data_IF_045475830093
#
_entry.id   IF_045475830093
#
_cell.length_a   1.000
_cell.length_b   1.000
_cell.length_c   1.000
_cell.angle_alpha   90.00
_cell.angle_beta   90.00
_cell.angle_gamma   90.00
#
_symmetry.space_group_name_H-M   'P 1'
#
loop_
_entity.id
_entity.type
_entity.pdbx_description
1 polymer ?
#
# COMPACT_ATOMS: atom_id res chain seq x y z
N UNK A 1 -14.55 -21.32 -34.43
CA UNK A 1 -15.74 -21.48 -33.04
C UNK A 1 -14.73 -21.59 -32.56
N UNK A 2 -13.77 -22.69 -32.18
CA UNK A 2 -13.19 -23.17 -30.75
C UNK A 2 -12.86 -21.83 -29.56
N UNK A 3 -12.06 -20.91 -29.51
CA UNK A 3 -12.18 -19.80 -28.84
C UNK A 3 -13.36 -19.32 -28.23
N UNK A 4 -14.35 -19.53 -28.92
CA UNK A 4 -15.90 -18.27 -28.20
C UNK A 4 -16.59 -19.50 -27.93
N UNK A 5 -16.37 -20.94 -27.78
CA UNK A 5 -17.16 -21.59 -27.38
C UNK A 5 -16.42 -21.99 -25.94
N UNK A 6 -14.85 -22.60 -26.00
CA UNK A 6 -14.28 -22.22 -24.55
C UNK A 6 -14.63 -20.94 -23.62
N UNK A 7 -14.87 -19.52 -24.15
CA UNK A 7 -14.90 -18.80 -23.44
C UNK A 7 -16.24 -18.69 -22.48
N UNK A 8 -17.22 -19.17 -23.66
CA UNK A 8 -18.81 -19.33 -22.90
C UNK A 8 -18.46 -20.94 -22.31
N UNK A 9 -18.12 -22.18 -22.43
CA UNK A 9 -18.06 -22.78 -21.82
C UNK A 9 -17.39 -22.96 -20.11
N UNK A 10 -16.65 -22.53 -20.27
CA UNK A 10 -16.05 -22.12 -19.13
C UNK A 10 -15.64 -20.83 -18.43
N UNK A 11 -16.89 -20.18 -18.98
CA UNK A 11 -17.12 -18.40 -18.47
C UNK A 11 -16.18 -17.73 -18.08
N UNK A 12 -15.07 -17.80 -18.71
CA UNK A 12 -13.48 -16.88 -18.82
C UNK A 12 -13.67 -15.57 -18.72
N UNK A 13 -13.30 -15.51 -18.16
CA UNK A 13 -13.32 -13.93 -17.38
C UNK A 13 -12.33 -12.73 -17.77
N UNK A 14 -12.49 -11.20 -17.68
CA UNK A 14 -11.60 -10.52 -17.48
C UNK A 14 -10.40 -10.61 -18.25
N UNK A 15 -8.95 -10.52 -17.84
CA UNK A 15 -7.36 -10.74 -18.00
C UNK A 15 -7.47 -12.59 -18.72
N UNK A 16 -8.24 -13.48 -17.94
CA UNK A 16 -8.37 -14.60 -18.39
C UNK A 16 -8.51 -14.71 -20.16
N UNK A 17 -9.03 -13.94 -20.66
CA UNK A 17 -9.37 -13.81 -22.29
C UNK A 17 -8.46 -13.78 -22.79
N UNK A 18 -7.59 -12.49 -22.31
CA UNK A 18 -6.20 -12.39 -22.83
C UNK A 18 -4.78 -14.07 -23.08
N UNK A 19 -5.66 -14.26 -22.12
CA UNK A 19 -4.78 -15.84 -21.72
C UNK A 19 -5.07 -16.32 -22.63
N UNK A 20 -6.34 -17.28 -22.87
CA UNK A 20 -7.15 -18.05 -23.65
C UNK A 20 -6.78 -17.51 -25.29
N UNK A 21 -6.94 -16.26 -25.37
CA UNK A 21 -6.62 -15.46 -26.67
C UNK A 21 -5.35 -15.97 -27.47
N UNK A 22 -4.60 -15.60 -26.67
CA UNK A 22 -2.94 -15.79 -26.57
C UNK A 22 -2.73 -17.28 -26.85
N UNK A 23 -3.19 -17.99 -26.11
CA UNK A 23 -2.99 -19.89 -26.44
C UNK A 23 -3.13 -20.38 -27.69
N UNK A 24 -4.27 -19.92 -28.02
CA UNK A 24 -4.83 -19.77 -29.62
C UNK A 24 -4.03 -19.19 -30.30
N UNK A 25 -3.71 -18.04 -30.46
CA UNK A 25 -3.00 -17.53 -31.64
C UNK A 25 -1.28 -18.53 -31.52
N UNK A 26 -1.04 -18.87 -30.65
CA UNK A 26 0.19 -19.69 -30.20
C UNK A 26 0.24 -20.47 -31.38
N UNK A 27 -0.78 -21.25 -31.99
CA UNK A 27 -1.20 -22.57 -32.70
C UNK A 27 -1.79 -22.22 -34.22
N UNK A 28 -1.89 -23.26 -34.93
CA UNK A 28 -3.00 -23.08 -36.21
C UNK A 28 -2.39 -22.66 -37.63
N UNK A 29 -3.20 -22.50 -38.24
CA UNK A 29 -2.86 -22.06 -39.79
C UNK A 29 -2.48 -20.97 -39.64
N UNK A 30 -1.60 -20.35 -40.14
CA UNK A 30 -0.97 -18.53 -40.34
C UNK A 30 -2.69 -17.56 -40.66
N UNK A 31 -3.71 -17.89 -41.50
CA UNK A 31 -4.94 -16.64 -41.31
C UNK A 31 -5.42 -16.77 -39.88
N UNK A 32 -5.33 -17.64 -39.70
CA UNK A 32 -6.27 -17.81 -38.35
C UNK A 32 -5.58 -16.91 -37.27
N UNK A 33 -4.23 -17.31 -37.10
CA UNK A 33 -3.63 -16.65 -36.30
C UNK A 33 -3.41 -15.71 -36.54
N UNK A 34 -2.88 -14.61 -37.62
CA UNK A 34 -2.99 -13.59 -37.52
C UNK A 34 -4.59 -13.15 -37.41
N UNK A 35 -5.67 -13.61 -37.53
CA UNK A 35 -6.55 -12.73 -37.06
C UNK A 35 -6.59 -12.81 -35.06
N UNK A 36 -6.27 -14.05 -34.86
CA UNK A 36 -6.13 -13.95 -33.28
C UNK A 36 -5.47 -13.00 -32.97
N UNK A 37 -4.04 -12.70 -33.07
CA UNK A 37 -3.57 -11.34 -33.41
C UNK A 37 -3.87 -10.59 -32.78
N UNK A 38 -4.67 -10.11 -33.48
CA UNK A 38 -5.47 -8.69 -33.81
C UNK A 38 -6.25 -8.52 -32.87
N UNK A 39 -6.99 -9.64 -32.60
CA UNK A 39 -8.10 -9.41 -31.34
C UNK A 39 -7.45 -9.63 -30.07
N UNK A 40 -6.19 -10.16 -29.94
CA UNK A 40 -5.22 -9.49 -28.62
C UNK A 40 -4.97 -8.44 -28.79
N UNK A 41 -4.28 -8.08 -29.77
CA UNK A 41 -3.80 -6.52 -29.49
C UNK A 41 -5.10 -5.37 -29.32
N UNK A 42 -6.18 -5.89 -29.46
CA UNK A 42 -7.47 -5.02 -29.88
C UNK A 42 -7.74 -5.24 -27.73
N UNK A 43 -7.52 -6.17 -27.33
CA UNK A 43 -7.62 -6.99 -25.74
C UNK A 43 -6.06 -6.54 -25.08
N UNK A 44 -5.35 -6.02 -25.11
CA UNK A 44 -4.64 -5.30 -24.52
C UNK A 44 -4.39 -3.82 -24.30
N UNK A 45 -5.12 -3.18 -25.46
CA UNK A 45 -5.66 -2.08 -25.57
C UNK A 45 -6.45 -1.59 -24.11
N UNK A 46 -7.28 -2.98 -23.80
CA UNK A 46 -8.00 -2.03 -22.52
C UNK A 46 -6.67 -2.51 -21.26
N UNK A 47 -5.73 -3.83 -21.56
CA UNK A 47 -4.86 -4.13 -20.04
C UNK A 47 -3.93 -2.75 -20.21
N UNK A 48 -3.42 -2.19 -21.37
CA UNK A 48 -2.62 -0.92 -21.33
C UNK A 48 -3.48 0.53 -20.54
N UNK A 49 -4.88 0.42 -20.74
CA UNK A 49 -5.59 1.74 -20.28
C UNK A 49 -5.56 1.19 -18.66
N UNK A 50 -5.74 0.53 -18.45
CA UNK A 50 -5.87 -0.02 -16.85
C UNK A 50 -4.46 0.04 -15.93
N UNK A 51 -3.13 0.16 -17.06
CA UNK A 51 -2.06 0.34 -16.20
C UNK A 51 -1.72 1.03 -16.73
N UNK A 52 -1.84 2.15 -17.25
CA UNK A 52 -1.79 3.70 -17.43
C UNK A 52 -2.48 4.39 -16.14
N UNK A 53 -3.71 3.94 -15.89
CA UNK A 53 -4.30 4.47 -15.22
C UNK A 53 -3.54 4.25 -13.60
N UNK A 54 -3.10 3.32 -13.53
CA UNK A 54 -3.00 2.26 -12.04
C UNK A 54 -1.13 3.17 -12.17
N UNK A 55 -0.51 2.90 -12.88
CA UNK A 55 0.56 3.08 -12.89
C UNK A 55 1.43 4.59 -12.62
N UNK A 56 0.39 5.39 -13.63
CA UNK A 56 0.76 7.07 -13.34
C UNK A 56 -0.36 8.15 -13.00
N UNK A 57 -1.48 7.21 -12.40
CA UNK A 57 -2.30 8.30 -11.57
C UNK A 57 -2.54 6.90 -10.24
N UNK A 58 -1.99 6.10 -9.85
CA UNK A 58 -2.77 5.38 -8.77
C UNK A 58 -3.75 4.98 -8.45
N UNK A 59 -4.96 5.32 -9.74
CA UNK A 59 -5.83 4.58 -9.80
C UNK A 59 -6.40 3.50 -10.66
N UNK A 60 -6.93 2.93 -9.63
CA UNK A 60 -7.75 1.40 -9.62
C UNK A 60 -8.66 1.33 -10.19
N UNK A 61 -9.13 1.44 -11.71
CA UNK A 61 -10.23 1.25 -12.26
C UNK A 61 -10.74 -0.20 -12.71
N UNK A 62 -11.47 -1.16 -11.52
CA UNK A 62 -11.82 -2.23 -11.94
C UNK A 62 -12.71 -2.44 -11.06
N UNK A 63 -14.17 -1.87 -11.76
CA UNK A 63 -15.21 -2.57 -11.07
C UNK A 63 -15.66 -3.43 -11.87
N UNK A 64 -15.36 -4.48 -12.58
CA UNK A 64 -15.96 -5.74 -12.96
C UNK A 64 -14.20 -6.37 -12.51
N UNK A 65 -13.94 -6.50 -11.63
CA UNK A 65 -12.68 -7.55 -11.04
C UNK A 65 -12.05 -8.44 -12.17
N UNK A 66 -11.44 -8.09 -13.46
CA UNK A 66 -10.95 -8.19 -14.38
C UNK A 66 -9.56 -8.16 -14.49
N UNK A 67 -8.95 -6.65 -13.64
CA UNK A 67 -7.53 -6.68 -13.47
C UNK A 67 -6.46 -7.74 -12.51
N UNK A 68 -5.48 -7.64 -12.62
CA UNK A 68 -4.90 -8.47 -11.63
C UNK A 68 -4.17 -8.25 -10.38
N UNK A 69 -4.29 -6.47 -10.98
CA UNK A 69 -4.20 -5.60 -9.33
C UNK A 69 -5.50 -5.73 -8.94
N UNK A 70 -5.66 -5.90 -6.90
CA UNK A 70 -6.55 -5.86 -6.28
C UNK A 70 -6.89 -4.99 -5.29
N UNK A 71 -7.59 -4.18 -4.97
CA UNK A 71 -8.01 -3.61 -3.41
C UNK A 71 -7.87 -4.96 -2.81
N UNK A 72 -6.72 -5.01 -1.44
CA UNK A 72 -7.64 -6.02 -0.34
C UNK A 72 -8.43 -5.05 0.34
N UNK A 73 -8.79 -5.75 1.44
CA UNK A 73 -10.19 -5.27 2.10
C UNK A 73 -9.77 -4.37 3.05
N UNK A 74 -10.70 -2.90 2.61
CA UNK A 74 -10.09 -1.92 3.35
C UNK A 74 -10.98 -1.66 4.87
N UNK A 75 -9.56 -1.59 6.21
CA UNK A 75 -10.20 -1.88 7.70
C UNK A 75 -11.48 -0.88 7.46
N UNK A 76 -13.14 -0.60 7.06
CA UNK A 76 -13.91 -0.07 6.94
C UNK A 76 -14.27 0.50 5.62
N UNK A 77 -15.56 0.23 4.94
CA UNK A 77 -16.19 -0.29 3.81
C UNK A 77 -17.02 -1.07 3.66
N UNK A 78 -18.03 -1.11 3.98
CA UNK A 78 -18.96 -2.45 3.39
C UNK A 78 -19.04 -1.92 1.74
N UNK A 79 -19.52 -2.99 0.89
CA UNK A 79 -19.51 -2.83 -0.79
C UNK A 79 -21.02 -2.22 -0.68
N UNK A 80 -20.68 -0.78 -1.68
CA UNK A 80 -22.22 0.17 -1.89
C UNK A 80 -22.46 -0.11 -3.09
N UNK A 81 -23.67 -1.05 -3.67
CA UNK A 81 -24.07 -1.41 -4.50
C UNK A 81 -24.17 0.00 -5.43
N UNK A 82 -23.53 0.28 -6.87
CA UNK A 82 -23.83 1.05 -7.58
C UNK A 82 -24.82 0.24 -8.55
N UNK A 83 -26.33 0.61 -8.81
CA UNK A 83 -26.84 0.36 -9.89
C UNK A 83 -26.72 2.16 -10.70
N UNK A 84 -26.85 1.68 -12.06
CA UNK A 84 -26.28 2.57 -13.58
C UNK A 84 -26.63 3.77 -13.66
N UNK A 85 -26.11 4.47 -14.05
CA UNK A 85 -26.88 5.29 -15.37
C UNK A 85 -25.97 5.06 -16.55
N UNK A 86 -26.34 4.94 -17.46
CA UNK A 86 -25.01 4.68 -18.71
C UNK A 86 -25.44 6.20 -19.20
N UNK A 87 -24.22 7.02 -19.09
CA UNK A 87 -24.01 7.88 -20.32
C UNK A 87 -22.79 7.61 -21.17
N UNK A 88 -22.50 7.56 -22.49
CA UNK A 88 -22.01 7.53 -23.36
C UNK A 88 -20.47 8.35 -23.38
N UNK A 89 -19.53 7.38 -22.82
CA UNK A 89 -18.45 7.69 -22.86
C UNK A 89 -17.27 7.76 -24.11
N UNK A 90 -17.44 8.72 -25.22
CA UNK A 90 -17.17 9.38 -26.14
C UNK A 90 -15.89 9.86 -25.97
N UNK A 91 -14.47 9.17 -26.48
CA UNK A 91 -13.16 9.22 -26.36
C UNK A 91 -12.61 10.58 -26.98
N UNK A 92 -12.57 11.60 -25.96
CA UNK A 92 -12.15 12.55 -26.36
C UNK A 92 -11.91 13.55 -24.71
N UNK A 93 -10.52 13.64 -24.06
CA UNK A 93 -9.91 14.67 -23.67
C UNK A 93 -10.24 15.04 -21.94
N UNK A 94 -10.75 14.06 -21.52
CA UNK A 94 -10.50 14.50 -19.96
C UNK A 94 -9.28 13.87 -19.51
N UNK A 95 -8.81 15.02 -18.82
CA UNK A 95 -7.67 14.67 -17.61
C UNK A 95 -7.64 13.71 -16.71
N UNK A 96 -6.53 13.21 -15.96
CA UNK A 96 -6.68 12.63 -15.20
C UNK A 96 -6.89 13.09 -13.48
N UNK A 97 -7.02 14.21 -13.88
CA UNK A 97 -7.36 15.42 -12.26
C UNK A 97 -8.99 15.28 -12.47
N UNK A 98 -9.54 15.35 -13.74
CA UNK A 98 -10.88 15.69 -13.43
C UNK A 98 -12.08 14.27 -13.29
N UNK A 99 -11.35 12.85 -13.28
CA UNK A 99 -11.68 11.73 -13.22
C UNK A 99 -11.78 11.57 -12.04
N UNK A 100 -10.46 12.53 -10.60
CA UNK A 100 -10.22 12.41 -9.75
C UNK A 100 -10.94 13.23 -8.86
N UNK A 101 -11.81 14.40 -9.10
CA UNK A 101 -12.63 15.09 -8.79
C UNK A 101 -14.10 14.24 -8.16
N UNK A 102 -14.59 13.65 -9.37
CA UNK A 102 -15.50 12.46 -9.27
C UNK A 102 -15.63 11.79 -8.05
N UNK A 103 -14.10 11.17 -7.90
CA UNK A 103 -14.27 10.08 -6.75
C UNK A 103 -13.85 10.94 -5.33
N UNK A 104 -12.97 12.17 -5.23
CA UNK A 104 -12.62 12.76 -3.99
C UNK A 104 -13.68 13.30 -3.19
N UNK A 105 -15.33 13.68 -4.17
CA UNK A 105 -16.51 13.93 -4.04
C UNK A 105 -17.12 12.83 -2.50
N UNK A 106 -16.58 11.49 -3.01
CA UNK A 106 -17.24 10.19 -2.40
C UNK A 106 -16.20 10.17 -0.83
N UNK A 107 -15.29 10.96 -0.83
CA UNK A 107 -14.64 10.26 0.48
C UNK A 107 -14.32 11.53 1.14
N UNK A 108 -15.56 12.61 1.23
CA UNK A 108 -15.03 13.40 2.34
C UNK A 108 -15.45 13.40 3.81
N UNK A 109 -16.54 12.11 3.94
CA UNK A 109 -16.40 11.56 5.08
C UNK A 109 -15.53 10.90 6.60
N UNK A 110 -14.21 10.01 5.99
CA UNK A 110 -13.15 10.04 6.96
C UNK A 110 -12.25 10.67 7.50
N UNK A 111 -12.43 11.71 7.62
CA UNK A 111 -11.08 12.33 8.62
C UNK A 111 -11.27 11.60 10.27
N UNK A 112 -10.48 10.28 10.30
CA UNK A 112 -9.79 10.34 11.42
C UNK A 112 -9.88 8.98 11.89
N UNK A 113 -8.49 8.33 10.79
CA UNK A 113 -8.15 6.57 11.00
C UNK A 113 -6.72 6.78 11.22
N UNK A 114 -5.95 6.48 12.23
CA UNK A 114 -4.54 6.21 12.07
C UNK A 114 -4.51 4.76 11.26
N UNK A 115 -3.54 4.70 10.94
CA UNK A 115 -2.51 3.60 9.84
C UNK A 115 -3.41 3.45 8.29
N UNK A 116 -3.21 4.23 7.66
CA UNK A 116 -3.44 3.52 6.06
C UNK A 116 -3.37 2.19 6.17
N UNK A 117 -3.94 0.88 5.55
CA UNK A 117 -3.90 -0.69 5.94
C UNK A 117 -2.76 -1.26 5.19
N UNK A 118 -1.77 -1.45 5.69
CA UNK A 118 -0.62 -2.26 5.31
C UNK A 118 -0.51 -3.05 3.86
N UNK A 119 -1.72 -3.59 3.20
CA UNK A 119 -1.78 -4.16 1.76
C UNK A 119 -2.91 -3.62 1.19
N UNK A 120 -3.23 -2.33 1.25
CA UNK A 120 -4.40 -1.88 0.07
C UNK A 120 -4.43 -2.61 -1.13
N UNK A 121 -3.25 -2.87 -1.51
CA UNK A 121 -3.52 -3.82 -3.10
C UNK A 121 -2.46 -5.35 -2.64
N UNK A 122 -3.17 -5.78 -3.57
CA UNK A 122 -2.27 -7.38 -4.21
C UNK A 122 -2.36 -8.02 -5.31
N UNK A 123 -1.92 -8.88 -5.63
CA UNK A 123 -2.08 -9.46 -7.04
C UNK A 123 -2.93 -10.68 -6.75
N UNK A 124 -3.86 -10.89 -7.81
CA UNK A 124 -4.82 -11.26 -8.37
C UNK A 124 -4.20 -12.38 -9.52
N UNK A 125 -3.24 -13.11 -8.76
CA UNK A 125 -2.73 -14.64 -9.68
C UNK A 125 -3.40 -14.92 -10.80
N UNK A 126 -5.14 -15.53 -10.69
CA UNK A 126 -5.76 -16.07 -11.58
C UNK A 126 -6.16 -15.04 -12.43
N UNK A 127 -5.73 -13.82 -12.70
CA UNK A 127 -5.77 -13.24 -13.61
C UNK A 127 -4.67 -12.03 -14.31
N UNK A 128 -3.53 -13.06 -13.79
CA UNK A 128 -2.37 -12.12 -14.59
C UNK A 128 -2.50 -13.31 -15.50
N UNK A 129 -2.26 -13.23 -16.86
CA UNK A 129 -1.53 -13.31 -18.19
C UNK A 129 -0.48 -14.46 -17.82
N UNK A 130 -0.32 -15.70 -17.92
CA UNK A 130 0.93 -16.41 -18.06
C UNK A 130 2.18 -16.32 -19.04
N UNK A 131 2.02 -15.09 -19.90
CA UNK A 131 3.31 -14.60 -20.78
C UNK A 131 3.57 -13.55 -19.91
N UNK A 132 3.16 -13.08 -19.08
CA UNK A 132 3.52 -11.93 -18.22
C UNK A 132 4.30 -12.68 -16.82
N UNK A 133 5.30 -12.35 -16.56
CA UNK A 133 5.58 -12.53 -15.22
C UNK A 133 5.34 -12.12 -14.30
N UNK A 134 5.25 -13.22 -13.30
CA UNK A 134 4.45 -12.45 -12.12
C UNK A 134 5.53 -10.98 -11.62
N UNK A 135 7.16 -11.45 -11.64
CA UNK A 135 8.30 -10.58 -10.99
C UNK A 135 7.88 -9.25 -12.11
N UNK A 136 7.10 -9.26 -13.08
CA UNK A 136 6.31 -8.20 -13.94
C UNK A 136 5.48 -7.48 -13.16
N UNK A 137 4.33 -8.33 -12.90
CA UNK A 137 3.56 -8.07 -12.03
C UNK A 137 3.85 -7.23 -10.83
N UNK A 138 4.58 -7.84 -10.17
CA UNK A 138 5.07 -7.10 -8.63
C UNK A 138 5.71 -5.62 -8.76
N UNK A 139 6.60 -5.26 -10.08
CA UNK A 139 6.65 -4.13 -10.47
C UNK A 139 5.62 -3.10 -10.69
N UNK A 140 4.75 -3.79 -11.05
CA UNK A 140 3.33 -3.01 -11.55
C UNK A 140 2.55 -2.97 -10.72
N UNK A 141 2.86 -3.71 -9.55
CA UNK A 141 2.13 -3.46 -8.39
C UNK A 141 2.87 -2.26 -7.60
N UNK A 142 4.17 -2.61 -6.99
CA UNK A 142 4.91 -1.60 -6.52
C UNK A 142 4.83 -0.42 -7.61
N UNK A 143 4.72 -0.29 -7.96
CA UNK A 143 5.05 1.53 -8.77
C UNK A 143 3.14 2.11 -8.67
N UNK A 144 2.02 1.88 -8.97
CA UNK A 144 0.85 1.71 -8.40
C UNK A 144 0.66 2.53 -7.21
N UNK A 145 1.04 1.29 -6.22
CA UNK A 145 0.81 2.01 -4.46
C UNK A 145 1.14 2.96 -4.42
N UNK A 146 3.10 3.57 -5.00
CA UNK A 146 3.50 4.00 -4.80
C UNK A 146 2.67 5.32 -5.19
N UNK A 147 2.60 5.56 -6.58
CA UNK A 147 1.80 6.58 -7.21
C UNK A 147 0.50 7.13 -6.35
N UNK A 148 0.08 5.94 -5.81
CA UNK A 148 -1.32 6.27 -5.38
C UNK A 148 -0.90 6.82 -3.65
N UNK A 149 0.11 6.19 -3.32
CA UNK A 149 0.28 6.56 -1.68
C UNK A 149 0.77 8.18 -1.81
N UNK A 150 1.53 8.00 -2.51
CA UNK A 150 1.93 9.92 -2.68
C UNK A 150 1.16 10.78 -3.15
N UNK A 151 0.09 10.36 -3.78
CA UNK A 151 -1.07 11.33 -4.55
C UNK A 151 -1.65 11.42 -3.45
N UNK A 152 -2.25 10.50 -2.32
CA UNK A 152 -3.10 10.55 -1.10
C UNK A 152 -2.66 11.52 -0.49
N UNK A 153 -1.21 11.50 0.14
CA UNK A 153 -0.54 12.70 0.82
C UNK A 153 -0.06 13.45 0.63
N UNK A 154 -0.19 14.26 -1.02
CA UNK A 154 -0.17 15.72 -1.35
C UNK A 154 -0.90 17.08 -1.59
N UNK A 155 -2.11 16.61 0.07
CA UNK A 155 -2.32 17.26 0.63
C UNK A 155 -1.30 19.09 0.71
N UNK A 156 -0.09 18.84 1.14
CA UNK A 156 0.78 19.88 1.29
C UNK A 156 1.46 20.68 0.50
N UNK A 157 0.98 21.84 0.78
CA UNK A 157 0.66 23.02 -0.58
C UNK A 157 2.21 23.03 -1.10
N UNK A 158 3.17 22.25 -0.18
CA UNK A 158 5.08 22.64 -0.71
C UNK A 158 5.25 21.68 -1.16
N UNK A 159 4.79 20.20 -2.01
CA UNK A 159 5.02 19.31 -2.37
C UNK A 159 3.93 19.30 -3.51
N UNK A 160 3.71 20.28 -4.43
CA UNK A 160 2.71 20.04 -5.29
C UNK A 160 3.81 19.31 -6.09
N UNK A 161 3.52 18.35 -7.11
CA UNK A 161 4.42 17.56 -7.66
C UNK A 161 3.40 16.34 -7.96
N UNK A 162 3.98 15.63 -9.07
CA UNK A 162 3.58 13.78 -9.10
C UNK A 162 5.28 13.01 -8.48
N UNK A 163 4.86 12.13 -8.46
CA UNK A 163 6.27 11.28 -7.85
C UNK A 163 6.62 10.67 -9.01
N UNK A 164 6.20 10.64 -10.50
CA UNK A 164 6.75 10.88 -11.85
C UNK A 164 7.44 12.06 -12.28
N UNK A 165 7.27 13.18 -11.42
CA UNK A 165 7.74 14.70 -11.66
C UNK A 165 7.45 14.66 -13.33
N UNK A 166 8.29 15.15 -14.04
CA UNK A 166 7.65 15.92 -15.49
C UNK A 166 7.80 14.58 -16.09
N UNK A 167 7.81 13.16 -16.33
CA UNK A 167 7.78 12.21 -16.97
C UNK A 167 6.42 11.21 -17.60
N UNK A 168 5.56 11.94 -16.87
CA UNK A 168 4.08 11.15 -16.95
C UNK A 168 3.45 11.41 -18.56
N UNK A 169 4.22 12.65 -19.09
CA UNK A 169 3.64 12.40 -20.55
C UNK A 169 4.53 11.62 -21.32
N UNK A 170 5.43 11.94 -20.77
CA UNK A 170 6.77 11.02 -21.57
C UNK A 170 6.19 9.09 -21.59
N UNK A 171 5.82 8.88 -20.22
CA UNK A 171 5.34 7.23 -20.26
C UNK A 171 3.97 6.94 -20.66
N UNK A 172 3.13 7.95 -20.29
CA UNK A 172 1.81 7.73 -21.26
C UNK A 172 1.81 7.54 -23.29
N UNK A 173 2.79 8.66 -23.16
CA UNK A 173 3.14 8.27 -24.30
C UNK A 173 3.87 6.80 -25.17
N UNK A 174 4.88 6.34 -24.42
CA UNK A 174 5.39 5.11 -24.49
C UNK A 174 4.54 4.00 -24.47
N UNK A 175 3.69 3.71 -23.44
CA UNK A 175 2.67 3.24 -23.21
C UNK A 175 1.69 2.96 -24.42
N UNK A 176 1.15 4.35 -24.83
CA UNK A 176 0.71 4.47 -25.62
C UNK A 176 0.94 3.64 -27.07
N UNK A 177 2.32 3.94 -27.09
CA UNK A 177 3.33 3.24 -28.31
C UNK A 177 3.38 1.95 -28.64
N UNK A 178 3.51 0.82 -27.12
CA UNK A 178 3.14 -0.37 -26.92
C UNK A 178 2.07 -0.80 -27.29
N UNK A 179 0.82 0.01 -26.89
CA UNK A 179 -0.75 -0.48 -27.06
C UNK A 179 -0.73 -0.50 -28.69
N UNK A 180 -0.03 0.60 -29.69
CA UNK A 180 -0.29 0.41 -31.38
C UNK A 180 0.50 -0.67 -32.06
N UNK A 181 1.54 -1.72 -30.91
CA UNK A 181 1.75 -2.33 -31.49
C UNK A 181 1.31 -3.81 -32.11
N UNK A 182 0.95 -4.35 -33.26
CA UNK A 182 0.40 -5.26 -33.79
C UNK A 182 0.69 -6.32 -32.74
N UNK A 183 1.90 -7.04 -32.47
CA UNK A 183 2.06 -8.36 -31.32
C UNK A 183 2.81 -7.39 -29.77
N UNK A 184 2.39 -8.44 -28.96
CA UNK A 184 2.86 -7.99 -28.03
C UNK A 184 4.34 -8.62 -27.83
N UNK A 185 4.81 -7.58 -27.09
CA UNK A 185 6.45 -7.73 -27.14
C UNK A 185 7.04 -7.59 -25.28
N UNK A 186 7.22 -9.23 -24.96
CA UNK A 186 7.79 -8.63 -23.18
C UNK A 186 8.80 -7.67 -23.01
N UNK A 187 9.78 -8.08 -24.09
CA UNK A 187 10.89 -7.60 -23.71
C UNK A 187 10.65 -5.93 -23.69
N UNK A 188 10.07 -5.40 -24.36
CA UNK A 188 9.72 -4.14 -24.74
C UNK A 188 8.78 -3.23 -23.34
N UNK A 189 7.98 -4.54 -23.20
CA UNK A 189 7.08 -4.02 -22.28
C UNK A 189 7.73 -3.94 -20.79
N UNK A 190 8.19 -5.50 -20.56
CA UNK A 190 9.17 -5.17 -19.28
C UNK A 190 9.85 -3.77 -19.47
N UNK A 191 10.81 -3.85 -20.12
CA UNK A 191 12.01 -2.58 -20.33
C UNK A 191 10.78 -1.17 -19.96
N UNK A 192 9.90 -1.08 -20.27
CA UNK A 192 9.05 0.31 -20.03
C UNK A 192 8.87 0.49 -18.75
N UNK A 193 8.19 -1.16 -18.19
CA UNK A 193 8.03 -1.09 -16.75
C UNK A 193 8.73 -1.03 -15.68
N UNK A 194 10.33 -1.40 -16.34
CA UNK A 194 11.84 -1.17 -15.25
C UNK A 194 11.64 0.23 -15.38
N UNK A 195 11.68 0.78 -16.33
CA UNK A 195 11.92 2.47 -16.27
C UNK A 195 10.34 3.15 -15.29
N UNK A 196 9.85 3.15 -15.35
CA UNK A 196 8.39 3.59 -14.62
C UNK A 196 9.14 3.57 -12.85
N UNK A 197 9.31 1.93 -12.80
CA UNK A 197 9.52 1.71 -11.85
C UNK A 197 10.97 2.11 -11.57
N UNK A 198 12.40 2.12 -11.67
CA UNK A 198 13.62 2.99 -11.38
C UNK A 198 13.31 4.84 -11.36
N UNK A 199 12.47 5.41 -12.23
CA UNK A 199 12.14 6.64 -11.68
C UNK A 199 11.33 7.04 -10.58
N UNK A 200 10.30 5.66 -10.24
CA UNK A 200 9.45 6.04 -8.67
C UNK A 200 10.19 5.73 -7.39
N UNK A 201 11.53 4.54 -7.75
CA UNK A 201 12.30 3.77 -6.92
C UNK A 201 12.89 5.77 -6.64
N UNK A 202 14.18 6.18 -7.42
CA UNK A 202 14.88 7.14 -7.40
C UNK A 202 13.99 8.06 -6.04
N UNK A 203 12.79 7.93 -6.88
CA UNK A 203 12.49 9.55 -5.90
C UNK A 203 11.78 9.19 -4.48
N UNK A 204 11.54 7.75 -4.54
CA UNK A 204 11.30 7.54 -3.24
C UNK A 204 12.09 7.51 -2.13
N UNK A 205 13.61 7.10 -2.84
CA UNK A 205 14.79 6.99 -2.18
C UNK A 205 15.33 8.83 -1.39
N UNK A 206 15.21 9.19 -2.93
CA UNK A 206 15.18 11.26 -2.09
C UNK A 206 14.27 11.32 -0.95
N UNK A 207 12.95 11.14 -1.23
CA UNK A 207 11.88 11.38 -0.47
C UNK A 207 12.28 10.98 0.61
N UNK A 208 12.63 9.90 1.08
CA UNK A 208 12.75 9.41 2.42
C UNK A 208 13.92 9.75 3.02
N UNK A 209 15.60 9.42 2.37
CA UNK A 209 16.84 9.66 2.62
C UNK A 209 17.10 11.30 3.23
N UNK A 210 16.56 11.68 2.06
CA UNK A 210 17.07 13.53 1.69
C UNK A 210 15.64 14.34 2.09
N UNK A 211 14.75 13.88 2.14
CA UNK A 211 13.58 14.94 2.81
C UNK A 211 13.30 14.53 4.41
N UNK A 212 13.52 13.27 4.37
CA UNK A 212 12.63 12.70 6.00
C UNK A 212 13.14 12.40 6.88
N UNK A 213 14.58 12.54 6.45
CA UNK A 213 15.82 11.82 7.74
C UNK A 213 15.86 10.58 8.22
N UNK A 214 15.67 9.48 7.27
CA UNK A 214 15.63 7.97 7.21
C UNK A 214 16.70 7.76 8.39
N UNK A 215 18.16 8.61 8.63
CA UNK A 215 18.97 8.07 9.05
C UNK A 215 18.80 8.24 10.71
N UNK A 216 18.23 9.39 10.82
CA UNK A 216 17.57 9.27 12.50
C UNK A 216 16.68 9.32 13.20
N UNK A 217 15.90 8.67 12.09
CA UNK A 217 14.98 7.50 12.48
C UNK A 217 14.87 6.34 13.25
N UNK A 218 16.01 5.92 12.26
CA UNK A 218 16.12 4.51 12.45
C UNK A 218 17.29 4.82 13.69
N UNK A 219 17.89 5.79 13.70
CA UNK A 219 18.85 5.80 15.04
C UNK A 219 18.29 6.01 16.42
N UNK A 220 16.55 6.62 16.50
CA UNK A 220 15.77 6.69 17.58
C UNK A 220 15.28 5.45 17.79
N UNK A 221 14.60 4.72 16.62
CA UNK A 221 14.76 3.41 16.78
C UNK A 221 15.22 2.71 17.91
N UNK A 222 16.94 2.32 17.74
CA UNK A 222 17.37 1.87 18.10
C UNK A 222 17.90 2.31 19.10
N UNK A 223 17.71 3.74 19.65
CA UNK A 223 17.82 4.38 20.56
C UNK A 223 17.15 4.01 22.13
N UNK A 224 15.38 4.13 21.32
CA UNK A 224 14.37 3.42 22.40
C UNK A 224 14.44 2.01 21.90
N UNK A 225 13.83 1.18 21.40
CA UNK A 225 13.72 -0.26 20.96
C UNK A 225 14.98 -1.12 21.32
N UNK A 226 16.28 -1.08 21.14
CA UNK A 226 17.78 -1.57 21.32
C UNK A 226 18.19 -0.98 22.42
N UNK A 227 17.07 -0.43 23.43
CA UNK A 227 17.61 0.56 24.58
C UNK A 227 19.11 1.22 24.77
N UNK A 228 19.53 1.29 23.65
CA UNK A 228 20.41 2.25 22.82
C UNK A 228 20.75 3.60 24.42
N UNK A 229 19.96 4.68 24.88
CA UNK A 229 20.17 5.23 25.76
C UNK A 229 19.69 4.53 27.35
N UNK A 230 20.79 3.81 27.53
CA UNK A 230 20.99 2.72 29.00
C UNK A 230 20.66 3.79 30.26
N UNK A 231 21.14 5.69 30.22
CA UNK A 231 21.03 6.46 31.15
C UNK A 231 19.19 6.44 31.35
N UNK A 232 18.72 6.93 30.03
CA UNK A 232 17.02 7.39 30.15
C UNK A 232 16.41 6.13 31.09
N UNK A 233 16.84 4.59 30.09
CA UNK A 233 16.31 3.53 31.20
C UNK A 233 16.44 2.93 32.38
N UNK A 234 17.73 3.61 32.73
CA UNK A 234 18.04 3.56 34.01
C UNK A 234 16.97 4.37 35.17
N UNK A 235 17.15 5.73 34.95
CA UNK A 235 16.09 6.45 35.50
C UNK A 235 14.76 5.89 35.20
N UNK A 236 14.40 5.60 34.37
CA UNK A 236 12.65 5.62 34.03
C UNK A 236 12.35 3.72 34.84
N UNK A 237 13.73 3.01 34.64
CA UNK A 237 13.61 2.10 35.67
C UNK A 237 12.73 2.16 36.94
N UNK A 238 14.20 3.12 37.59
CA UNK A 238 14.11 3.42 38.76
C UNK A 238 12.37 4.06 39.31
N UNK A 239 12.41 4.98 38.32
CA UNK A 239 10.62 5.72 38.74
C UNK A 239 9.24 4.10 38.65
N UNK A 240 9.59 3.57 37.40
CA UNK A 240 8.45 3.05 37.29
C UNK A 240 8.48 2.12 38.01
N UNK A 241 9.80 1.51 38.83
CA UNK A 241 9.51 0.06 39.50
C UNK A 241 8.23 -0.62 40.29
N UNK A 242 7.86 1.06 41.39
CA UNK A 242 6.66 0.24 41.83
C UNK A 242 5.47 0.36 41.47
N UNK A 243 5.29 1.19 40.13
CA UNK A 243 4.03 0.65 39.81
C UNK A 243 3.88 0.01 38.56
N UNK A 244 5.06 -1.19 38.33
CA UNK A 244 5.19 -1.94 37.15
C UNK A 244 5.21 -3.60 37.84
N UNK A 245 5.94 -3.64 38.81
CA UNK A 245 5.63 -4.92 40.09
C UNK A 245 4.43 -5.48 40.17
N UNK A 246 3.17 -4.31 39.92
CA UNK A 246 1.62 -5.09 40.55
C UNK A 246 1.43 -5.21 39.32
N UNK A 247 0.39 -6.25 39.20
CA UNK A 247 -0.35 -6.44 37.93
C UNK A 247 -1.20 -4.84 37.40
N UNK A 248 -1.41 -4.37 35.75
CA UNK A 248 -1.49 -3.16 35.54
C UNK A 248 -3.00 -3.00 35.92
N UNK A 249 -2.95 -1.86 35.75
CA UNK A 249 -4.99 -1.06 35.99
C UNK A 249 -4.89 -0.40 34.87
N UNK A 250 -6.06 0.47 34.33
CA UNK A 250 -6.45 1.25 34.08
C UNK A 250 -5.70 2.91 33.74
N UNK A 251 -5.26 2.88 34.42
CA UNK A 251 -4.36 4.04 34.92
C UNK A 251 -2.80 4.05 34.58
N UNK A 252 -2.34 2.68 34.52
CA UNK A 252 -0.95 2.71 34.71
C UNK A 252 -0.45 3.05 33.41
N UNK A 253 -0.82 2.63 32.02
CA UNK A 253 -0.61 3.50 30.99
C UNK A 253 -0.44 4.60 31.09
N UNK A 254 -1.50 5.71 32.13
CA UNK A 254 -1.07 6.73 32.12
C UNK A 254 0.57 7.02 32.78
N UNK A 255 0.72 6.65 33.86
CA UNK A 255 1.64 6.58 34.72
C UNK A 255 3.00 6.39 34.49
N UNK A 256 2.55 5.25 33.85
CA UNK A 256 4.06 4.80 33.42
C UNK A 256 4.51 6.11 32.25
N UNK A 257 3.75 6.58 31.26
CA UNK A 257 4.34 7.70 30.01
C UNK A 257 4.94 9.09 30.92
N UNK A 258 3.64 9.35 32.21
CA UNK A 258 4.07 10.28 33.26
C UNK A 258 5.91 10.34 33.71
N UNK A 259 6.12 8.64 33.95
CA UNK A 259 7.16 8.40 34.97
C UNK A 259 8.28 8.27 33.47
N UNK A 260 8.24 8.26 32.29
CA UNK A 260 9.15 8.10 30.93
C UNK A 260 9.10 9.50 30.62
N UNK A 261 8.53 10.33 30.34
CA UNK A 261 8.75 11.84 30.29
C UNK A 261 9.49 12.41 31.79
N UNK A 262 9.39 12.33 32.31
CA UNK A 262 10.32 12.71 33.77
C UNK A 262 11.55 11.87 33.55
N UNK A 263 11.55 11.05 33.03
CA UNK A 263 13.12 10.33 33.11
C UNK A 263 14.15 10.86 31.67
N UNK A 264 13.12 11.03 31.11
CA UNK A 264 13.61 11.62 29.48
C UNK A 264 13.88 13.29 30.10
N UNK A 265 13.66 14.27 31.16
CA UNK A 265 13.47 15.57 31.33
C UNK A 265 14.56 15.18 32.53
N UNK A 266 14.94 14.05 33.13
CA UNK A 266 16.01 14.65 33.88
C UNK A 266 17.23 14.19 33.31
N UNK A 267 17.67 13.26 32.28
CA UNK A 267 18.79 13.01 31.42
C UNK A 267 18.95 14.12 30.25
N UNK A 268 18.02 15.60 30.39
CA UNK A 268 18.43 16.49 29.79
C UNK A 268 17.96 15.95 27.85
N UNK A 269 17.05 15.17 27.68
CA UNK A 269 16.87 14.77 26.48
C UNK A 269 16.41 16.10 25.61
N UNK A 270 16.95 16.91 24.98
CA UNK A 270 17.18 17.72 24.44
C UNK A 270 15.53 17.87 23.32
N UNK A 271 15.38 16.87 22.72
CA UNK A 271 14.53 16.49 21.67
C UNK A 271 12.83 17.20 21.84
N UNK A 272 12.34 17.91 22.20
CA UNK A 272 10.85 18.12 22.50
C UNK A 272 9.94 17.48 21.62
N UNK A 273 10.46 17.43 20.28
CA UNK A 273 9.75 16.94 19.17
C UNK A 273 9.81 15.34 19.05
N UNK A 274 10.63 14.41 19.68
CA UNK A 274 10.71 13.51 20.02
C UNK A 274 9.66 12.44 20.71
N UNK A 275 9.75 13.09 22.01
CA UNK A 275 8.99 12.32 22.95
C UNK A 275 7.38 12.46 22.55
N UNK A 276 6.96 13.41 22.21
CA UNK A 276 5.13 13.08 21.47
C UNK A 276 5.04 12.03 20.37
N UNK A 277 6.17 11.73 20.24
CA UNK A 277 6.15 10.41 18.91
C UNK A 277 6.63 8.67 19.98
N UNK A 278 6.79 9.03 20.94
CA UNK A 278 7.07 7.37 21.66
C UNK A 278 5.76 7.55 22.50
N UNK A 279 4.99 6.23 22.57
CA UNK A 279 3.95 6.08 23.33
C UNK A 279 4.51 4.68 24.28
N UNK A 280 4.27 4.35 25.64
CA UNK A 280 4.54 3.36 26.11
C UNK A 280 2.76 2.60 26.31
N UNK A 281 2.72 1.16 25.78
CA UNK A 281 1.59 0.81 26.06
C UNK A 281 1.32 0.16 27.52
N UNK A 282 0.63 -0.43 27.76
CA UNK A 282 0.52 -1.48 28.56
C UNK A 282 -0.72 -2.31 28.46
N UNK A 283 -0.61 -3.66 28.49
CA UNK A 283 -2.10 -4.47 28.29
C UNK A 283 -2.71 -4.60 29.59
N UNK A 284 -3.46 -4.74 29.90
CA UNK A 284 -4.32 -4.63 31.21
C UNK A 284 -5.95 -5.67 30.35
N UNK A 285 -6.46 -5.96 31.69
CA UNK A 285 -7.30 -7.10 31.62
C UNK A 285 -8.58 -5.75 31.87
N UNK A 286 -9.30 -5.46 30.51
CA UNK A 286 -10.29 -4.28 30.63
C UNK A 286 -10.10 -3.97 28.85
N UNK A 287 -9.46 -3.40 28.30
CA UNK A 287 -9.49 -2.73 27.23
C UNK A 287 -9.93 -3.79 25.87
N UNK A 288 -10.26 -4.94 26.03
CA UNK A 288 -11.00 -5.98 25.33
C UNK A 288 -12.60 -5.92 25.12
N UNK A 289 -13.35 -5.26 25.82
CA UNK A 289 -14.66 -5.84 25.95
C UNK A 289 -15.46 -4.63 25.04
N UNK A 290 -15.19 -4.11 24.48
CA UNK A 290 -15.78 -3.38 23.18
C UNK A 290 -15.42 -3.39 21.68
N UNK A 291 -14.28 -5.18 21.31
CA UNK A 291 -13.91 -4.58 19.95
C UNK A 291 -14.19 -6.79 19.78
N UNK A 292 -15.43 -6.89 19.03
CA UNK A 292 -15.59 -8.37 18.54
C UNK A 292 -14.99 -9.45 19.12
N UNK A 293 -16.21 -10.51 18.88
CA UNK A 293 -16.10 -11.83 19.51
C UNK A 293 -14.88 -12.68 18.98
N UNK A 294 -13.95 -13.54 19.58
CA UNK A 294 -13.01 -14.11 19.31
C UNK A 294 -12.85 -15.67 18.91
N UNK A 295 -13.07 -15.90 17.60
CA UNK A 295 -13.16 -17.47 16.94
C UNK A 295 -11.43 -17.55 17.43
N UNK A 296 -11.46 -18.94 18.24
CA UNK A 296 -10.60 -19.51 18.65
C UNK A 296 -8.64 -18.99 18.62
N UNK A 297 -8.14 -19.04 19.51
CA UNK A 297 -7.38 -19.91 20.30
C UNK A 297 -6.88 -19.15 21.69
N UNK A 298 -6.64 -20.18 22.88
CA UNK A 298 -6.13 -20.02 24.14
C UNK A 298 -6.45 -18.84 24.91
N UNK A 299 -6.83 -19.13 26.17
CA UNK A 299 -6.92 -18.05 27.28
C UNK A 299 -5.70 -17.21 27.22
N UNK A 300 -5.79 -15.82 27.10
CA UNK A 300 -4.58 -14.78 27.32
C UNK A 300 -4.11 -15.43 28.61
N UNK A 301 -3.05 -15.60 28.85
CA UNK A 301 -2.46 -15.34 30.57
C UNK A 301 -2.38 -14.23 30.79
N UNK A 302 -3.18 -13.67 31.63
CA UNK A 302 -2.84 -12.29 32.29
C UNK A 302 -1.30 -12.24 32.52
N UNK A 303 -0.64 -11.00 32.19
CA UNK A 303 0.93 -10.74 32.78
C UNK A 303 0.91 -10.77 33.91
N UNK A 304 1.70 -11.11 35.01
CA UNK A 304 1.69 -11.14 36.21
C UNK A 304 2.39 -10.28 36.47
N UNK A 305 2.40 -9.02 36.14
CA UNK A 305 3.18 -7.37 36.39
C UNK A 305 3.08 -6.63 35.09
N UNK A 306 2.81 -5.61 35.58
CA UNK A 306 3.12 -4.27 34.79
C UNK A 306 4.42 -4.37 33.72
N UNK A 307 5.68 -4.70 34.18
CA UNK A 307 6.50 -5.24 33.16
C UNK A 307 6.60 -6.29 32.11
N UNK A 308 5.53 -6.95 32.06
CA UNK A 308 5.37 -8.39 31.65
C UNK A 308 4.78 -7.74 30.37
N UNK A 309 3.83 -6.92 30.75
CA UNK A 309 2.86 -6.14 30.25
C UNK A 309 3.28 -4.97 29.55
N UNK A 310 4.65 -4.09 29.55
CA UNK A 310 4.97 -2.69 28.92
C UNK A 310 5.19 -3.26 27.22
N UNK A 311 4.54 -2.64 26.54
CA UNK A 311 5.34 -2.00 25.22
C UNK A 311 5.73 -0.83 24.71
N UNK A 312 6.00 -0.51 23.72
CA UNK A 312 6.55 0.49 23.15
C UNK A 312 5.73 0.48 21.50
N UNK A 313 5.53 1.72 21.69
CA UNK A 313 4.48 2.00 20.06
C UNK A 313 5.33 3.33 19.74
N UNK A 314 5.79 3.72 18.80
CA UNK A 314 6.34 4.64 17.68
C UNK A 314 5.77 4.92 17.02
N UNK A 315 5.20 6.18 16.42
CA UNK A 315 4.32 6.86 15.62
C UNK A 315 5.00 7.47 14.76
N UNK A 316 5.16 6.42 13.47
CA UNK A 316 6.39 6.44 12.27
C UNK A 316 5.47 7.67 11.55
N UNK A 317 5.96 8.61 10.72
CA UNK A 317 5.59 9.66 10.29
C UNK A 317 5.61 9.52 8.77
N UNK A 318 4.61 9.61 7.82
CA UNK A 318 4.80 10.10 6.21
C UNK A 318 6.28 10.22 5.77
N UNK A 319 7.42 9.44 4.98
CA UNK A 319 6.52 8.39 4.37
C UNK A 319 6.87 7.33 4.96
N UNK A 320 7.99 7.28 5.69
CA UNK A 320 8.57 6.10 6.42
C UNK A 320 7.73 4.82 6.85
N UNK A 321 6.25 4.88 6.66
CA UNK A 321 5.85 4.04 7.38
C UNK A 321 6.14 2.99 6.35
N UNK A 322 6.20 3.20 4.85
CA UNK A 322 6.38 1.62 3.80
C UNK A 322 7.50 1.28 4.51
N UNK A 323 8.40 1.78 4.74
CA UNK A 323 9.34 0.88 5.95
C UNK A 323 9.46 -0.04 6.93
N UNK A 324 8.83 1.07 7.96
CA UNK A 324 8.55 0.50 9.47
C UNK A 324 7.13 0.57 9.13
N UNK A 325 6.45 -0.89 9.12
CA UNK A 325 5.57 -1.42 8.82
C UNK A 325 4.84 -1.60 10.65
N UNK A 326 4.23 -1.71 10.75
CA UNK A 326 3.28 -2.45 11.97
C UNK A 326 4.08 -3.96 12.11
N UNK A 327 4.20 -4.91 11.05
CA UNK A 327 4.71 -5.61 11.18
C UNK A 327 6.14 -6.04 11.41
N UNK A 328 7.01 -4.97 10.85
CA UNK A 328 8.19 -4.61 11.48
C UNK A 328 7.95 -4.12 12.68
N UNK A 329 7.55 -3.42 13.31
CA UNK A 329 7.42 -2.75 14.80
C UNK A 329 7.16 -3.28 15.28
N UNK A 330 6.26 -4.83 15.42
CA UNK A 330 5.89 -5.25 16.45
C UNK A 330 6.52 -6.65 16.38
N UNK A 331 8.27 -6.72 15.60
CA UNK A 331 8.73 -7.88 15.91
C UNK A 331 10.21 -7.03 16.31
N UNK A 332 10.03 -5.78 16.81
CA UNK A 332 11.47 -4.91 17.24
C UNK A 332 10.72 -4.39 19.06
N UNK A 333 9.43 -4.47 19.39
CA UNK A 333 8.53 -4.01 20.40
C UNK A 333 9.28 -5.06 21.36
#
# INVERSE_FOLDING_TARGET
MVVVETIKSQKIHGCQILETVYKHSCGGLPPVRMALEKILAVCHGVMYKQLAAWMLHGLLLDQSEEFFVKQGPSAGGAAANQDEEEEDLGLGGLSGKQLRELQDLRLIEEENMLAPSLQQFSLRTEMLPSYIPIRVAEKILFVGESVQMFENHNHSPSRAGSILKHQEDMFAAELHKLKQQPLFSLVDFENLIDRIRSTVAEHLWTLMVEESDLLEQLKIIKDFYLLGRGELYQVFIDLAQHMLKTPPTAVTEHDVNVAFQQAAHKVLLDDDNLLPLLHLTVDYQGKDSKATPPQDTSPREVPPTGWAALGLTYKVQWPLHILFTPAVLEKIT
#
